data_IF_942102067445
#
_entry.id   IF_942102067445
#
_cell.length_a   1.000
_cell.length_b   1.000
_cell.length_c   1.000
_cell.angle_alpha   90.00
_cell.angle_beta   90.00
_cell.angle_gamma   90.00
#
_symmetry.space_group_name_H-M   'P 1'
#
loop_
_entity.id
_entity.type
_entity.pdbx_description
1 polymer ?
#
# COMPACT_ATOMS: atom_id res chain seq x y z
N UNK A 1 -23.15 25.92 2.17
CA UNK A 1 -22.08 25.16 0.79
C UNK A 1 -21.24 24.74 1.03
N UNK A 2 -21.02 23.62 2.29
CA UNK A 2 -19.47 23.28 2.59
C UNK A 2 -18.74 22.80 1.43
N UNK A 3 -17.26 22.98 1.54
CA UNK A 3 -16.33 22.30 0.48
C UNK A 3 -16.26 21.34 0.41
N UNK A 4 -16.81 20.04 -0.32
CA UNK A 4 -17.26 18.93 -0.91
C UNK A 4 -15.91 18.20 -1.02
N UNK A 5 -14.65 19.13 -0.75
CA UNK A 5 -13.47 18.65 -1.32
C UNK A 5 -12.02 18.90 -0.68
N UNK A 6 -12.66 18.95 0.63
CA UNK A 6 -11.74 18.64 1.63
C UNK A 6 -11.16 16.84 1.73
N UNK A 7 -9.67 16.70 1.54
CA UNK A 7 -9.33 15.11 2.19
C UNK A 7 -10.02 15.02 3.22
N UNK A 8 -10.50 13.98 3.91
CA UNK A 8 -10.79 13.45 5.31
C UNK A 8 -9.78 13.87 6.33
N UNK A 9 -9.94 15.32 7.03
CA UNK A 9 -8.42 15.04 7.51
C UNK A 9 -8.51 13.97 9.13
N UNK A 10 -9.37 13.80 9.14
CA UNK A 10 -9.12 12.07 10.06
C UNK A 10 -7.97 11.01 9.32
N UNK A 11 -8.37 11.03 8.31
CA UNK A 11 -8.20 9.55 7.25
C UNK A 11 -6.35 9.42 6.99
N UNK A 12 -5.90 8.30 7.41
CA UNK A 12 -4.49 8.48 7.08
C UNK A 12 -4.16 8.10 5.51
N UNK A 13 -2.67 9.28 5.88
CA UNK A 13 -2.88 9.49 4.32
C UNK A 13 -2.55 8.12 3.24
N UNK A 14 -1.51 7.30 3.86
CA UNK A 14 -1.26 5.96 2.83
C UNK A 14 -1.63 4.71 3.79
N UNK A 15 -2.37 3.35 2.96
CA UNK A 15 -2.61 2.13 3.21
C UNK A 15 -1.68 1.49 3.20
N UNK A 16 -1.54 0.54 3.80
CA UNK A 16 -0.34 -0.85 3.71
C UNK A 16 -1.05 -2.22 3.69
N UNK A 17 -1.36 -2.86 2.18
CA UNK A 17 -1.56 -3.98 1.94
C UNK A 17 -0.12 -5.09 1.79
N UNK A 18 -0.67 -5.75 2.14
CA UNK A 18 0.57 -7.04 2.63
C UNK A 18 -0.49 -8.17 2.57
N UNK A 19 0.08 -9.41 2.41
CA UNK A 19 0.08 -10.70 2.70
C UNK A 19 -0.09 -11.24 3.98
N UNK A 20 -1.57 -11.32 4.30
CA UNK A 20 -1.93 -11.56 6.08
C UNK A 20 -1.42 -13.19 5.80
N UNK A 21 -1.49 -14.12 7.22
CA UNK A 21 -1.79 -14.95 7.19
C UNK A 21 -2.81 -15.59 7.01
N UNK A 22 -3.32 -16.84 6.91
CA UNK A 22 -4.65 -17.22 6.34
C UNK A 22 -4.85 -17.26 8.13
N UNK A 23 -5.64 -16.84 8.84
CA UNK A 23 -5.95 -16.97 9.75
C UNK A 23 -6.73 -18.95 10.35
N UNK A 24 -7.42 -19.39 8.95
CA UNK A 24 -7.96 -20.43 9.21
C UNK A 24 -6.97 -21.72 9.11
N UNK A 25 -5.86 -21.18 9.20
CA UNK A 25 -5.13 -22.63 8.78
C UNK A 25 -3.92 -22.51 10.08
N UNK A 26 -4.38 -21.89 10.79
CA UNK A 26 -3.14 -21.35 11.89
C UNK A 26 -3.14 -22.11 13.23
N UNK A 27 -2.59 -23.73 13.58
CA UNK A 27 -2.88 -24.22 14.55
C UNK A 27 -1.12 -24.39 14.95
N UNK A 28 -1.12 -23.54 16.20
CA UNK A 28 0.37 -23.65 16.74
C UNK A 28 0.43 -22.44 17.32
N UNK A 29 1.26 -22.14 18.48
CA UNK A 29 2.14 -20.64 18.73
C UNK A 29 1.91 -19.95 17.96
N UNK A 30 2.07 -18.22 17.36
CA UNK A 30 1.79 -17.38 16.83
C UNK A 30 3.04 -17.11 16.47
N UNK A 31 3.56 -17.79 15.19
CA UNK A 31 4.93 -17.32 14.40
C UNK A 31 4.39 -15.85 14.24
N UNK A 32 5.67 -14.87 15.16
CA UNK A 32 5.14 -13.05 14.36
C UNK A 32 5.34 -12.77 13.00
N UNK A 33 4.75 -13.36 12.00
CA UNK A 33 5.01 -13.51 10.76
C UNK A 33 5.05 -12.08 9.51
N UNK A 34 5.05 -10.87 10.57
CA UNK A 34 5.20 -9.56 10.05
C UNK A 34 5.90 -8.76 10.61
N UNK A 35 6.86 -9.29 10.89
CA UNK A 35 7.95 -7.92 12.31
C UNK A 35 8.50 -7.62 10.89
N UNK A 36 9.17 -7.55 9.87
CA UNK A 36 9.32 -6.80 9.06
C UNK A 36 8.34 -6.17 8.06
N UNK A 37 6.88 -6.19 7.91
CA UNK A 37 6.32 -5.40 7.63
C UNK A 37 5.47 -4.24 8.58
N UNK A 38 5.47 -4.23 9.74
CA UNK A 38 5.41 -3.73 11.00
C UNK A 38 6.65 -3.13 10.87
N UNK A 39 8.16 -3.12 11.08
CA UNK A 39 9.05 -2.55 11.09
C UNK A 39 9.22 -1.28 9.49
N UNK A 40 8.59 -1.53 8.46
CA UNK A 40 8.53 -0.56 6.96
C UNK A 40 7.23 0.11 7.65
N UNK A 41 6.25 -0.56 8.07
CA UNK A 41 5.18 0.58 8.26
C UNK A 41 5.74 2.06 8.98
N UNK A 42 6.67 1.38 10.50
CA UNK A 42 6.60 2.52 11.22
C UNK A 42 7.48 3.34 10.72
N UNK A 43 8.93 2.94 9.90
CA UNK A 43 9.67 3.95 8.91
C UNK A 43 9.00 4.52 7.99
N UNK A 44 7.69 3.71 7.59
CA UNK A 44 7.45 4.38 6.45
C UNK A 44 6.48 5.86 7.06
N UNK A 45 5.32 5.26 8.39
CA UNK A 45 4.94 6.56 8.55
C UNK A 45 5.65 7.53 9.20
N UNK A 46 6.79 7.32 10.12
CA UNK A 46 7.66 8.61 10.26
C UNK A 46 7.99 9.54 9.13
N UNK A 47 8.64 8.99 8.27
CA UNK A 47 9.11 9.70 7.23
C UNK A 47 7.88 10.46 6.09
N UNK A 48 6.34 9.99 6.06
CA UNK A 48 5.75 10.27 5.67
C UNK A 48 4.79 11.06 6.60
N UNK A 49 5.06 11.19 7.75
CA UNK A 49 4.26 12.74 8.92
C UNK A 49 5.45 13.58 8.66
N UNK A 50 6.78 13.39 8.41
CA UNK A 50 7.97 14.33 8.67
C UNK A 50 7.65 14.91 7.38
N UNK A 51 7.45 14.99 5.82
CA UNK A 51 7.19 14.91 4.67
C UNK A 51 5.73 15.63 4.27
N UNK A 52 4.81 15.15 4.64
CA UNK A 52 3.35 15.96 4.57
C UNK A 52 2.77 16.61 5.57
N UNK A 53 3.15 16.17 6.92
CA UNK A 53 2.54 16.90 8.15
C UNK A 53 1.05 16.09 8.70
N UNK A 54 0.66 15.58 9.40
CA UNK A 54 -0.62 15.32 9.96
C UNK A 54 -0.99 16.14 10.76
N UNK A 55 -1.99 16.45 10.95
CA UNK A 55 -2.99 16.94 11.80
C UNK A 55 -2.73 16.05 13.13
N UNK A 56 -2.54 16.84 14.56
CA UNK A 56 -2.27 16.52 15.44
C UNK A 56 -2.81 15.33 15.79
N UNK A 57 -2.46 14.10 16.12
CA UNK A 57 -2.98 13.10 16.71
C UNK A 57 -3.84 11.81 15.85
N UNK A 58 -3.47 12.50 14.20
CA UNK A 58 -3.88 11.04 13.14
C UNK A 58 -2.46 10.36 13.05
N UNK A 59 -2.93 8.90 12.78
CA UNK A 59 -1.91 8.18 12.06
C UNK A 59 -1.61 8.79 10.70
N UNK A 60 -0.23 8.59 10.17
CA UNK A 60 0.39 9.03 8.74
C UNK A 60 -0.19 7.70 7.82
N UNK A 61 -0.29 6.44 8.25
CA UNK A 61 -0.54 5.16 7.71
C UNK A 61 -1.86 4.14 8.20
N UNK A 62 -2.15 3.67 7.59
CA UNK A 62 -2.98 2.45 7.83
C UNK A 62 -2.03 0.99 7.88
N UNK A 63 -2.20 0.34 8.87
CA UNK A 63 -1.75 -1.40 8.41
C UNK A 63 -2.72 -2.04 9.27
N UNK A 64 -3.73 -2.77 8.75
CA UNK A 64 -4.18 -4.22 9.59
C UNK A 64 -3.18 -5.14 9.87
N UNK A 65 -3.05 -5.05 11.09
CA UNK A 65 -2.70 -6.27 12.55
C UNK A 65 -2.83 -7.21 12.45
N UNK A 66 -4.45 -7.92 12.28
CA UNK A 66 -5.25 -8.70 11.96
C UNK A 66 -5.66 -8.91 13.43
N UNK A 67 -5.87 -7.85 14.47
CA UNK A 67 -6.16 -8.14 15.80
C UNK A 67 -7.61 -8.01 15.96
N UNK A 68 -8.58 -7.29 15.17
CA UNK A 68 -10.06 -7.50 15.07
C UNK A 68 -10.79 -8.70 14.22
N UNK A 69 -11.48 -9.26 15.03
CA UNK A 69 -12.43 -10.40 14.37
C UNK A 69 -13.85 -9.84 13.72
N UNK A 70 -14.47 -10.18 13.00
CA UNK A 70 -15.88 -10.23 12.47
C UNK A 70 -16.12 -8.88 11.71
N UNK A 71 -17.32 -8.67 11.70
CA UNK A 71 -17.98 -7.27 10.46
C UNK A 71 -16.98 -5.97 10.83
N UNK A 72 -17.17 -5.74 12.17
CA UNK A 72 -16.27 -4.20 12.40
C UNK A 72 -15.05 -4.53 12.23
N UNK A 73 -14.29 -5.46 11.98
CA UNK A 73 -12.79 -5.38 11.35
C UNK A 73 -12.99 -5.58 10.02
N UNK A 74 -13.83 -5.87 9.18
CA UNK A 74 -14.00 -5.62 7.95
C UNK A 74 -14.25 -4.30 7.43
N UNK A 75 -15.46 -3.29 8.54
CA UNK A 75 -16.13 -2.44 8.08
C UNK A 75 -14.69 -1.60 8.82
N UNK A 76 -13.43 -1.49 9.16
CA UNK A 76 -12.32 -0.69 9.46
C UNK A 76 -11.62 -1.00 8.18
N UNK A 77 -11.10 -2.12 7.86
CA UNK A 77 -10.43 -2.24 6.58
C UNK A 77 -10.95 -1.64 5.29
N UNK A 78 -12.21 -1.77 5.42
CA UNK A 78 -12.88 -0.78 4.09
C UNK A 78 -12.95 0.72 4.05
N UNK A 79 -13.33 1.03 5.85
CA UNK A 79 -13.21 2.38 5.97
C UNK A 79 -12.21 2.75 5.63
N UNK A 80 -10.89 2.67 5.80
CA UNK A 80 -9.79 2.71 5.23
C UNK A 80 -8.90 2.74 4.16
N UNK A 81 -9.26 1.70 3.19
CA UNK A 81 -9.68 1.36 2.09
C UNK A 81 -10.13 2.56 0.96
N UNK A 82 -11.09 2.63 1.69
CA UNK A 82 -11.68 3.66 0.99
C UNK A 82 -11.71 5.21 0.94
N UNK A 83 -10.68 5.71 2.07
CA UNK A 83 -10.63 7.05 2.68
C UNK A 83 -9.20 7.61 2.43
N UNK A 84 -8.38 6.56 2.71
CA UNK A 84 -6.51 6.87 2.46
C UNK A 84 -6.23 7.26 0.97
N UNK A 85 -5.66 7.79 0.46
CA UNK A 85 -5.31 8.91 -0.42
C UNK A 85 -3.75 7.80 -1.37
N UNK A 86 -3.36 7.04 -0.61
CA UNK A 86 -2.29 6.13 -1.15
C UNK A 86 -2.23 4.64 -0.48
N UNK A 87 -2.37 3.92 -1.77
CA UNK A 87 -2.27 2.14 -1.66
C UNK A 87 -0.84 1.55 -1.61
N UNK A 88 0.19 1.33 -0.70
CA UNK A 88 1.44 0.86 -1.09
C UNK A 88 0.96 -0.92 -0.87
N UNK A 89 1.51 -1.34 -1.95
CA UNK A 89 0.94 -2.56 -1.93
C UNK A 89 2.22 -3.66 -1.86
N UNK A 90 2.82 -4.39 -0.44
CA UNK A 90 3.54 -5.16 -1.02
C UNK A 90 3.88 -6.51 -1.56
N UNK A 91 3.69 -6.18 -2.87
CA UNK A 91 3.81 -7.16 -3.91
C UNK A 91 4.60 -8.53 -3.64
N UNK A 92 4.15 -9.72 -3.71
CA UNK A 92 5.12 -10.80 -3.20
C UNK A 92 4.01 -12.39 -3.51
N UNK A 93 4.58 -13.26 -4.07
CA UNK A 93 3.78 -14.51 -4.51
C UNK A 93 2.58 -14.58 -3.75
N UNK A 94 2.24 -14.89 -2.57
CA UNK A 94 1.03 -15.16 -1.56
C UNK A 94 0.29 -13.73 -1.55
N UNK A 95 1.05 -12.63 -1.68
CA UNK A 95 0.12 -11.25 -2.24
C UNK A 95 -0.84 -11.19 -3.62
N UNK A 96 -0.47 -11.93 -4.36
CA UNK A 96 -0.96 -12.13 -5.89
C UNK A 96 -1.68 -13.61 -5.81
N UNK A 97 -1.51 -14.37 -5.12
CA UNK A 97 -2.05 -15.65 -5.80
C UNK A 97 -2.79 -16.32 -4.46
N UNK A 98 -2.69 -16.00 -2.97
CA UNK A 98 -3.04 -16.64 -1.66
C UNK A 98 -3.77 -15.89 -0.93
N UNK A 99 -3.65 -14.08 -0.60
CA UNK A 99 -4.49 -13.47 -0.32
C UNK A 99 -5.69 -13.11 -0.51
N UNK A 100 -6.69 -13.32 0.18
CA UNK A 100 -8.43 -13.27 0.10
C UNK A 100 -8.33 -11.90 0.52
N UNK A 101 -7.50 -11.08 0.77
CA UNK A 101 -8.04 -9.66 1.07
C UNK A 101 -7.18 -8.20 0.19
N UNK A 102 -6.05 -9.09 -0.19
CA UNK A 102 -5.43 -8.13 -1.45
C UNK A 102 -5.99 -7.78 -2.64
N UNK A 103 -6.79 -8.47 -3.71
CA UNK A 103 -7.76 -8.92 -4.63
C UNK A 103 -9.08 -7.84 -3.71
N UNK A 104 -9.51 -7.37 -2.85
CA UNK A 104 -10.55 -6.70 -2.34
C UNK A 104 -10.34 -5.10 -2.24
N UNK A 105 -8.84 -4.98 -1.73
CA UNK A 105 -8.51 -3.81 -1.05
C UNK A 105 -7.88 -2.99 -2.69
N UNK A 106 -7.66 -3.80 -2.94
CA UNK A 106 -6.60 -3.18 -4.70
C UNK A 106 -8.01 -2.69 -4.98
N UNK A 107 -9.14 -3.61 -5.69
CA UNK A 107 -10.40 -3.41 -5.91
C UNK A 107 -10.79 -1.66 -5.38
N UNK A 108 -10.92 -1.57 -4.46
CA UNK A 108 -11.81 -0.55 -3.65
C UNK A 108 -10.64 1.02 -3.93
N UNK A 109 -9.46 0.99 -4.37
CA UNK A 109 -8.70 1.44 -4.40
C UNK A 109 -8.47 1.98 -5.90
N UNK A 110 -8.38 0.58 -7.13
CA UNK A 110 -8.43 0.75 -8.55
C UNK A 110 -10.30 1.42 -8.96
N UNK A 111 -10.67 1.16 -8.39
CA UNK A 111 -12.68 1.86 -8.71
C UNK A 111 -12.36 3.57 -7.92
N UNK A 112 -11.76 4.14 -7.36
CA UNK A 112 -11.56 5.35 -6.72
C UNK A 112 -10.99 6.38 -7.93
N UNK A 113 -11.63 7.29 -8.30
CA UNK A 113 -11.42 8.82 -9.29
C UNK A 113 -10.09 9.32 -8.61
N UNK A 114 -8.90 9.37 -8.95
CA UNK A 114 -7.67 10.35 -9.00
C UNK A 114 -8.12 11.78 -9.73
N UNK A 115 -7.73 12.87 -9.06
CA UNK A 115 -8.35 13.84 -9.71
C UNK A 115 -6.63 14.94 -9.31
N UNK A 116 -6.35 15.37 -10.54
CA UNK A 116 -5.14 16.36 -10.19
C UNK A 116 -5.72 17.33 -8.81
N UNK A 117 -4.89 18.06 -7.97
CA UNK A 117 -4.86 18.97 -6.95
C UNK A 117 -4.31 20.26 -8.04
N UNK A 118 -5.46 21.39 -7.66
CA UNK A 118 -5.34 22.94 -8.06
C UNK A 118 -3.73 23.03 -8.61
N UNK A 119 -3.63 23.53 -9.53
CA UNK A 119 -2.25 23.63 -10.06
C UNK A 119 -0.80 22.50 -10.46
N UNK A 120 -1.76 21.33 -10.26
CA UNK A 120 -0.85 20.26 -10.69
C UNK A 120 -1.46 20.25 -12.17
N UNK A 121 -0.26 19.49 -13.44
CA UNK A 121 -0.46 19.12 -14.39
C UNK A 121 -0.81 17.80 -14.12
N UNK A 122 -2.09 17.60 -15.31
CA UNK A 122 -2.82 16.60 -15.33
C UNK A 122 -1.74 15.21 -15.94
N UNK A 123 -1.27 14.26 -15.20
CA UNK A 123 -0.71 13.01 -15.81
C UNK A 123 -1.62 11.67 -15.19
N UNK A 124 -1.55 10.88 -16.08
CA UNK A 124 -2.28 9.71 -15.95
C UNK A 124 -1.28 9.11 -14.62
N UNK A 125 -1.45 8.97 -13.35
CA UNK A 125 -0.77 8.58 -11.93
C UNK A 125 -1.95 7.62 -11.32
N UNK A 126 -1.59 6.53 -10.83
CA UNK A 126 -2.55 5.66 -10.56
C UNK A 126 -2.21 6.31 -8.41
N UNK A 127 -2.90 6.28 -7.41
CA UNK A 127 -3.24 5.91 -6.11
C UNK A 127 -2.05 4.59 -5.82
N UNK A 128 -1.90 3.77 -6.75
CA UNK A 128 -1.38 2.18 -6.22
C UNK A 128 -0.33 2.37 -6.38
N UNK A 129 0.63 2.32 -5.73
CA UNK A 129 2.06 2.43 -5.55
C UNK A 129 2.16 0.60 -5.43
N UNK A 130 2.51 -0.46 -5.85
CA UNK A 130 3.05 -1.83 -6.16
C UNK A 130 4.88 -1.81 -5.74
N UNK A 131 5.11 -1.96 -4.66
CA UNK A 131 6.16 -2.09 -3.83
C UNK A 131 6.72 -4.06 -4.42
N UNK A 132 7.70 -4.06 -4.58
CA UNK A 132 8.51 -5.38 -4.80
C UNK A 132 8.66 -5.68 -3.82
N UNK A 133 8.15 -6.71 -3.19
CA UNK A 133 8.38 -7.15 -1.72
C UNK A 133 9.28 -8.66 -1.49
N UNK A 134 9.16 -9.25 -2.82
CA UNK A 134 10.00 -10.44 -2.25
C UNK A 134 9.84 -11.13 -4.02
N UNK A 135 11.08 -11.00 -4.34
CA UNK A 135 11.05 -11.46 -5.86
C UNK A 135 9.92 -12.85 -5.82
N UNK A 136 9.31 -13.23 -7.51
CA UNK A 136 8.76 -13.95 -7.69
C UNK A 136 8.84 -14.13 -9.72
N UNK A 137 8.57 -15.20 -9.97
CA UNK A 137 8.75 -15.88 -10.98
C UNK A 137 7.53 -16.34 -12.33
N UNK A 138 6.67 -15.89 -11.21
CA UNK A 138 5.04 -15.90 -12.58
C UNK A 138 4.83 -14.20 -12.64
N UNK A 139 4.07 -13.91 -14.27
CA UNK A 139 3.36 -13.19 -14.49
C UNK A 139 2.42 -12.25 -13.54
N UNK A 140 2.87 -11.07 -13.37
CA UNK A 140 1.54 -10.53 -13.19
C UNK A 140 0.29 -10.36 -13.43
N UNK A 141 -0.49 -10.74 -12.39
CA UNK A 141 -2.34 -10.73 -12.79
C UNK A 141 -2.44 -9.08 -13.68
N UNK A 142 -3.73 -9.16 -14.70
CA UNK A 142 -3.70 -8.13 -15.51
C UNK A 142 -3.89 -6.46 -14.86
N UNK A 143 -4.91 -7.12 -14.38
CA UNK A 143 -5.15 -5.47 -12.82
C UNK A 143 -3.58 -4.91 -12.49
N UNK A 144 -2.85 -6.00 -11.76
CA UNK A 144 -1.44 -5.52 -11.65
C UNK A 144 -0.47 -5.22 -12.41
N UNK A 145 -0.70 -5.43 -13.50
CA UNK A 145 0.41 -5.68 -14.45
C UNK A 145 0.11 -4.20 -14.98
N UNK A 146 -0.89 -3.56 -15.16
CA UNK A 146 -1.45 -2.70 -15.72
C UNK A 146 -1.13 -1.47 -14.62
N UNK A 147 -0.74 -1.37 -13.36
CA UNK A 147 -0.31 0.14 -12.11
C UNK A 147 1.75 -0.17 -12.73
N UNK A 148 2.45 0.58 -12.88
CA UNK A 148 3.74 0.19 -12.93
C UNK A 148 4.19 0.15 -11.38
N UNK A 149 5.09 -0.81 -11.39
CA UNK A 149 5.75 -1.50 -10.26
C UNK A 149 6.62 0.27 -9.57
N UNK A 150 6.70 0.26 -8.23
CA UNK A 150 7.39 0.77 -7.81
C UNK A 150 8.85 0.87 -8.21
N UNK A 151 9.65 1.73 -8.88
CA UNK A 151 11.49 1.37 -8.36
C UNK A 151 12.17 2.74 -8.19
N UNK A 152 12.73 2.40 -7.47
CA UNK A 152 13.60 4.07 -6.53
C UNK A 152 14.06 4.37 -7.63
N UNK A 153 14.50 5.90 -7.84
CA UNK A 153 15.28 6.67 -8.67
C UNK A 153 16.20 7.55 -7.91
N UNK A 154 17.45 7.53 -8.61
CA UNK A 154 17.99 8.96 -7.97
C UNK A 154 18.53 8.40 -6.57
N UNK A 155 19.23 6.65 -6.30
CA UNK A 155 19.72 6.21 -5.52
C UNK A 155 21.55 6.49 -5.14
N UNK A 156 22.41 6.76 -4.47
CA UNK A 156 23.51 6.88 -4.48
C UNK A 156 24.24 6.61 -5.29
N UNK A 157 24.27 4.93 -5.56
CA UNK A 157 24.66 3.78 -5.99
C UNK A 157 24.27 2.96 -6.81
N UNK A 158 24.12 3.10 -8.40
CA UNK A 158 23.36 2.31 -9.35
C UNK A 158 22.76 0.94 -9.13
N UNK A 159 23.90 0.10 -8.34
CA UNK A 159 23.36 -1.18 -8.24
C UNK A 159 22.30 -1.49 -6.99
N UNK A 160 22.45 -0.10 -6.02
CA UNK A 160 21.35 -0.85 -5.19
C UNK A 160 19.82 -0.48 -5.76
N UNK A 161 19.49 -0.02 -6.74
CA UNK A 161 18.10 -0.67 -7.47
C UNK A 161 18.23 -1.98 -7.86
N UNK A 162 19.50 -2.40 -8.39
CA UNK A 162 19.50 -4.00 -9.40
C UNK A 162 19.23 -4.85 -7.74
N UNK A 163 19.83 -4.53 -6.80
CA UNK A 163 19.77 -5.44 -5.69
C UNK A 163 18.44 -4.98 -4.61
N UNK A 164 17.67 -4.06 -5.16
CA UNK A 164 16.16 -4.15 -4.67
C UNK A 164 15.40 -5.09 -5.59
N UNK A 165 15.37 -5.10 -6.76
CA UNK A 165 14.89 -5.76 -7.79
C UNK A 165 15.32 -7.16 -7.81
N UNK A 166 16.47 -7.35 -7.52
CA UNK A 166 16.80 -9.26 -7.20
C UNK A 166 16.42 -9.79 -6.07
N UNK A 167 16.43 -8.80 -4.70
CA UNK A 167 16.24 -9.35 -3.53
C UNK A 167 14.92 -9.31 -2.49
N UNK A 168 14.04 -8.32 -3.62
CA UNK A 168 13.10 -7.46 -3.10
C UNK A 168 13.43 -6.67 -1.48
N UNK A 169 12.29 -5.79 -1.21
CA UNK A 169 12.12 -4.84 -0.14
C UNK A 169 12.47 -5.84 1.15
N UNK A 170 12.23 -7.25 1.46
CA UNK A 170 12.22 -8.20 2.64
C UNK A 170 13.58 -8.69 2.44
N UNK A 171 14.31 -8.92 1.61
CA UNK A 171 15.96 -9.71 1.01
C UNK A 171 16.38 -8.24 1.63
N UNK A 172 16.07 -6.92 1.01
CA UNK A 172 16.77 -6.14 1.37
C UNK A 172 17.03 -5.96 2.80
N UNK A 173 15.87 -5.62 3.93
CA UNK A 173 15.62 -5.45 5.14
C UNK A 173 16.30 -6.66 5.72
N UNK A 174 16.15 -8.48 5.30
CA UNK A 174 16.73 -8.90 6.09
C UNK A 174 18.47 -9.50 6.44
N UNK A 175 18.92 -9.11 5.10
CA UNK A 175 20.45 -9.06 4.56
C UNK A 175 21.63 -8.28 5.25
N UNK A 176 21.08 -7.31 6.13
CA UNK A 176 21.48 -6.31 6.95
C UNK A 176 22.18 -5.03 6.01
N UNK A 177 21.39 -5.14 5.15
CA UNK A 177 22.07 -4.26 3.89
C UNK A 177 21.17 -2.61 4.10
N UNK A 178 21.32 -2.15 5.72
CA UNK A 178 20.11 -1.62 6.38
C UNK A 178 20.52 0.26 5.26
N UNK A 179 21.31 0.63 4.91
CA UNK A 179 21.62 2.14 3.93
C UNK A 179 20.65 1.95 2.86
N UNK A 180 20.73 0.42 2.48
CA UNK A 180 19.86 0.35 0.86
C UNK A 180 18.37 0.54 1.32
N UNK A 181 18.22 -0.39 2.58
CA UNK A 181 16.80 -0.29 2.74
C UNK A 181 15.94 1.25 3.18
N UNK A 182 16.68 1.44 4.26
CA UNK A 182 16.51 3.61 4.59
C UNK A 182 16.71 4.34 2.98
N UNK A 183 17.41 4.10 1.99
CA UNK A 183 17.53 4.53 1.30
C UNK A 183 15.48 4.35 0.47
N UNK A 184 15.37 3.72 0.12
CA UNK A 184 14.70 2.61 -0.65
C UNK A 184 12.98 3.24 -0.54
N UNK A 185 12.74 3.03 1.14
CA UNK A 185 12.09 3.56 2.15
C UNK A 185 11.84 4.73 2.08
N UNK A 186 12.67 5.67 2.15
CA UNK A 186 13.02 7.28 2.02
C UNK A 186 11.97 7.30 0.48
N UNK A 187 12.61 6.80 -0.77
CA UNK A 187 12.36 7.17 -2.10
C UNK A 187 10.55 6.89 -2.33
N UNK A 188 10.12 5.77 -1.14
CA UNK A 188 8.83 5.81 -1.04
C UNK A 188 8.02 6.76 -0.62
N UNK A 189 8.52 6.89 0.46
CA UNK A 189 7.90 8.25 1.58
C UNK A 189 7.53 9.58 0.60
N UNK A 190 8.74 9.67 -0.43
CA UNK A 190 8.85 10.90 -1.01
C UNK A 190 7.76 10.74 -2.04
N UNK A 191 7.78 9.32 -2.50
CA UNK A 191 6.82 8.84 -4.11
C UNK A 191 5.38 9.08 -3.36
N UNK A 192 4.78 8.37 -1.77
CA UNK A 192 3.67 9.23 -1.44
C UNK A 192 3.62 10.46 -1.30
N UNK A 193 4.32 11.08 -1.00
CA UNK A 193 4.30 12.56 -1.04
C UNK A 193 4.12 13.33 -2.20
N UNK A 194 4.93 12.89 -3.15
CA UNK A 194 4.36 13.11 -4.45
C UNK A 194 3.37 13.28 -5.37
N UNK A 195 2.49 11.74 -4.78
CA UNK A 195 1.01 11.57 -5.34
C UNK A 195 0.52 12.15 -4.05
N UNK A 196 0.58 12.44 -3.04
CA UNK A 196 -0.60 13.54 -2.22
C UNK A 196 -0.91 14.59 -2.66
N UNK A 197 0.63 15.06 -2.99
CA UNK A 197 0.87 16.68 -3.32
C UNK A 197 -0.23 17.15 -4.29
N UNK A 198 -0.26 15.83 -5.61
CA UNK A 198 -0.50 16.24 -6.99
C UNK A 198 -1.60 16.06 -6.95
N UNK A 199 -2.24 14.75 -6.31
CA UNK A 199 -3.46 14.33 -6.58
C UNK A 199 -4.58 14.43 -5.70
N UNK A 200 -5.77 14.16 -5.68
CA UNK A 200 -6.65 14.05 -4.54
C UNK A 200 -7.86 12.38 -5.09
N UNK A 201 -7.55 11.61 -4.27
CA UNK A 201 -8.08 10.47 -4.73
C UNK A 201 -9.48 10.28 -3.75
N UNK A 202 -10.67 10.85 -4.54
CA UNK A 202 -12.17 10.91 -3.94
C UNK A 202 -12.41 9.31 -2.85
N UNK A 203 -12.63 9.46 -1.75
CA UNK A 203 -12.99 9.00 -1.14
C UNK A 203 -14.21 7.97 -1.64
N UNK A 204 -14.04 6.38 -1.34
CA UNK A 204 -15.51 5.65 -1.63
C UNK A 204 -15.36 4.57 -0.81
N UNK A 205 -16.26 4.41 0.50
CA UNK A 205 -15.98 3.54 1.30
C UNK A 205 -17.57 2.40 0.76
N UNK A 206 -17.18 0.98 0.06
CA UNK A 206 -18.03 0.15 0.14
C UNK A 206 -18.34 -0.34 1.02
N UNK A 207 -20.01 -0.75 1.33
CA UNK A 207 -21.03 -1.20 1.89
C UNK A 207 -20.60 -2.74 2.59
N UNK A 208 -19.39 -3.31 1.80
CA UNK A 208 -19.24 -4.82 2.21
C UNK A 208 -18.66 -5.22 1.09
N UNK A 209 -18.20 -6.37 0.71
CA UNK A 209 -16.99 -6.99 0.11
C UNK A 209 -17.59 -7.89 -0.95
N UNK A 210 -18.82 -7.73 -1.34
CA UNK A 210 -19.77 -8.63 -2.41
C UNK A 210 -19.46 -8.35 -3.58
N UNK A 211 -19.40 -7.15 -3.85
CA UNK A 211 -19.56 -6.47 -5.18
C UNK A 211 -17.63 -6.24 -5.79
N UNK A 212 -16.86 -6.52 -4.83
CA UNK A 212 -15.56 -6.15 -4.67
C UNK A 212 -14.79 -7.51 -5.60
N UNK A 213 -13.87 -7.56 -6.52
CA UNK A 213 -12.74 -8.95 -6.90
C UNK A 213 -12.33 -9.42 -5.59
N UNK A 214 -12.41 -10.63 -5.32
CA UNK A 214 -11.99 -11.42 -4.68
C UNK A 214 -10.78 -12.16 -5.08
N UNK A 215 -10.10 -11.67 -6.46
CA UNK A 215 -9.03 -12.64 -6.92
C UNK A 215 -8.27 -11.59 -7.94
N UNK A 216 -7.14 -11.19 -8.23
CA UNK A 216 -6.54 -10.61 -9.54
C UNK A 216 -6.52 -11.50 -10.57
N UNK A 217 -6.63 -12.56 -10.59
CA UNK A 217 -6.87 -13.40 -11.97
C UNK A 217 -8.35 -13.51 -12.74
N UNK A 218 -9.04 -13.42 -11.62
CA UNK A 218 -10.43 -13.02 -12.67
C UNK A 218 -10.69 -11.39 -13.63
N UNK A 219 -10.50 -12.26 -14.91
CA UNK A 219 -10.96 -10.92 -16.11
C UNK A 219 -12.21 -11.05 -16.10
N UNK A 220 -12.77 -9.33 -16.42
CA UNK A 220 -14.13 -9.13 -16.47
C UNK A 220 -14.77 -9.96 -16.89
N UNK A 221 -15.72 -10.37 -16.67
CA UNK A 221 -17.34 -11.62 -17.26
C UNK A 221 -17.27 -10.70 -18.60
#
# INVERSE_FOLDING_TARGET
MTDRTADDPGAPVFFLSYSRPDRTRSVGPPREPNRNVIRLFDDLSELVNELIGSPVGGEPGFLDLGRGGGDLWQKTVLQAAGTCQVMVCLVSYPYLFHSSWCPLEWDVFARRRVVPRRGAVPRAESAIVPVLWTPFEQDLPAPVAAVRMFTPTGLPDEDWTARYLTDGLLGVARTGQTAIYDAIVWKLAMHIQRIHGRYRVEPSVPDGVEDLRTSFTEGPS
#
